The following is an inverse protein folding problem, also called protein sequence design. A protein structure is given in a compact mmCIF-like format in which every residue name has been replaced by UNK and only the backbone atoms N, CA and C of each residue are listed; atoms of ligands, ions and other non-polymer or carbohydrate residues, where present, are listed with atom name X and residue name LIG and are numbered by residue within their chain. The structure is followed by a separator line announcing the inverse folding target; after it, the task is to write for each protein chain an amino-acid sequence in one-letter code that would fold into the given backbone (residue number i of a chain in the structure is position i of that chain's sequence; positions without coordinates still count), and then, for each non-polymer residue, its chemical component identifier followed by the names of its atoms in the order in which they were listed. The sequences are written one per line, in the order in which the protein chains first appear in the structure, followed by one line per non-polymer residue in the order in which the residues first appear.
data_IF_229320137369
#
_entry.id   IF_229320137369
#
_cell.length_a   1.000
_cell.length_b   1.000
_cell.length_c   1.000
_cell.angle_alpha   90.00
_cell.angle_beta   90.00
_cell.angle_gamma   90.00
#
_symmetry.space_group_name_H-M   'P 1'
#
loop_
_entity.id
_entity.type
_entity.pdbx_description
1 polymer ?
#
# COMPACT_ATOMS: atom_id res chain seq x y z
N UNK A 1 25.70 9.45 -4.26
CA UNK A 1 25.09 8.55 -4.68
C UNK A 1 23.87 9.15 -3.45
N UNK A 2 22.31 9.40 -4.62
CA UNK A 2 21.26 9.64 -3.83
C UNK A 2 20.75 8.37 -3.45
N UNK A 3 20.44 7.94 -1.90
CA UNK A 3 20.10 7.03 -0.83
C UNK A 3 18.25 7.63 -1.21
N UNK A 4 17.73 6.57 -2.04
CA UNK A 4 16.44 6.50 -1.95
C UNK A 4 16.17 5.33 -1.26
N UNK A 5 14.39 5.92 -0.94
CA UNK A 5 13.86 5.16 0.25
C UNK A 5 12.30 4.76 -0.81
N UNK A 6 12.02 3.68 0.05
CA UNK A 6 10.81 3.72 -0.50
C UNK A 6 9.82 2.72 0.80
N UNK A 7 8.85 3.78 0.80
CA UNK A 7 7.73 3.16 1.94
C UNK A 7 6.41 3.24 1.74
N UNK A 8 5.63 1.83 2.28
CA UNK A 8 4.29 1.15 1.74
C UNK A 8 3.89 0.93 3.16
N UNK A 9 2.66 0.90 2.78
CA UNK A 9 1.25 1.27 3.53
C UNK A 9 0.55 0.45 3.62
N UNK A 10 0.11 -0.52 3.68
CA UNK A 10 -0.70 -1.52 3.47
C UNK A 10 -2.24 -1.40 4.46
N UNK A 11 -2.94 -0.66 3.75
CA UNK A 11 -4.20 -0.10 4.19
C UNK A 11 -5.51 -0.80 4.49
N UNK A 12 -6.53 -0.39 4.71
CA UNK A 12 -8.02 -1.29 4.55
C UNK A 12 -8.08 -1.18 2.91
N UNK A 13 -8.46 -0.29 2.52
CA UNK A 13 -8.92 0.30 1.18
C UNK A 13 -7.97 0.01 0.19
N UNK A 14 -6.80 -0.49 0.75
CA UNK A 14 -5.49 -0.36 -0.59
C UNK A 14 -4.05 0.03 -0.23
N UNK A 15 -3.34 -0.68 -0.87
CA UNK A 15 -1.81 -0.15 0.00
C UNK A 15 -1.15 0.85 -1.38
N UNK A 16 -0.78 1.90 -0.09
CA UNK A 16 0.06 3.56 -0.62
C UNK A 16 1.53 2.90 -0.80
N UNK A 17 1.99 3.35 -1.86
CA UNK A 17 3.87 3.93 -1.40
C UNK A 17 4.09 4.79 -2.36
N UNK A 18 5.32 5.22 -1.20
CA UNK A 18 5.98 6.14 -1.70
C UNK A 18 7.50 5.96 -2.09
N UNK A 19 8.03 7.26 -2.87
CA UNK A 19 9.39 7.48 -3.22
C UNK A 19 9.99 8.29 -2.11
N UNK A 20 10.80 8.35 -1.76
CA UNK A 20 11.45 9.61 -0.80
C UNK A 20 13.06 9.78 -1.17
N UNK A 21 13.48 10.73 -1.01
CA UNK A 21 15.06 11.21 -1.18
C UNK A 21 15.71 11.25 0.58
N UNK A 22 17.17 11.16 0.30
CA UNK A 22 17.52 11.24 1.37
C UNK A 22 17.15 12.24 2.24
N UNK A 23 16.90 13.56 2.05
CA UNK A 23 16.05 14.02 3.38
C UNK A 23 14.74 14.31 3.36
N UNK A 24 13.89 12.98 2.35
CA UNK A 24 12.82 13.02 3.21
C UNK A 24 11.50 13.67 2.22
N UNK A 25 12.23 14.32 1.32
CA UNK A 25 11.02 14.76 0.23
C UNK A 25 10.42 13.28 -0.98
N UNK A 26 9.29 13.42 -0.95
CA UNK A 26 8.29 12.89 -1.32
C UNK A 26 8.80 12.96 -3.14
N UNK A 27 9.45 12.42 -3.55
CA UNK A 27 9.62 12.05 -5.34
C UNK A 27 8.49 11.47 -6.20
N UNK A 28 7.75 10.31 -5.46
CA UNK A 28 6.86 10.22 -5.98
C UNK A 28 6.03 9.19 -5.15
N UNK A 29 4.29 8.97 -5.60
CA UNK A 29 3.75 7.92 -4.70
C UNK A 29 2.75 7.35 -6.11
N UNK A 30 2.39 6.02 -5.68
CA UNK A 30 0.76 5.07 -6.14
C UNK A 30 0.18 4.55 -5.07
N UNK A 31 -1.26 4.52 -5.67
CA UNK A 31 -1.69 3.46 -4.45
C UNK A 31 -2.61 2.55 -5.89
N UNK A 32 -2.79 1.85 -4.75
CA UNK A 32 -3.40 0.36 -5.64
C UNK A 32 -5.19 -0.43 -4.47
N UNK A 33 -5.80 0.09 -5.08
CA UNK A 33 -7.17 -0.26 -4.32
C UNK A 33 -7.45 -1.76 -4.38
N UNK A 34 -7.86 -2.13 -3.72
CA UNK A 34 -8.63 -3.84 -3.03
C UNK A 34 -9.85 -3.50 -2.30
N UNK A 35 -11.20 -4.31 -2.86
CA UNK A 35 -12.00 -4.10 -2.10
C UNK A 35 -11.69 -5.37 -0.73
N UNK A 36 -13.14 -4.44 0.43
CA UNK A 36 -13.11 -5.23 1.71
C UNK A 36 -14.12 -6.33 1.58
N UNK A 37 -13.97 -7.83 1.40
CA UNK A 37 -14.85 -8.81 1.54
C UNK A 37 -15.60 -8.69 2.92
N UNK A 38 -16.88 -8.48 2.87
CA UNK A 38 -17.66 -8.31 4.07
C UNK A 38 -19.27 -9.85 4.01
N UNK A 39 -18.57 -10.72 4.24
CA UNK A 39 -19.31 -12.13 3.86
C UNK A 39 -20.80 -12.22 4.65
N UNK A 40 -20.34 -11.41 6.37
CA UNK A 40 -21.93 -11.32 7.34
C UNK A 40 -21.72 -9.88 7.79
N UNK A 41 -22.64 -9.72 8.64
CA UNK A 41 -22.36 -8.63 9.16
C UNK A 41 -21.78 -8.59 10.34
N UNK A 42 -20.26 -7.67 10.72
CA UNK A 42 -19.84 -7.63 12.01
C UNK A 42 -18.40 -8.23 11.00
N UNK A 43 -18.05 -8.92 9.77
CA UNK A 43 -17.38 -9.41 9.30
C UNK A 43 -16.60 -8.81 8.24
N UNK A 44 -14.76 -8.89 8.13
CA UNK A 44 -14.19 -7.60 7.67
C UNK A 44 -12.60 -8.70 7.25
N UNK A 45 -12.80 -8.64 5.97
CA UNK A 45 -11.78 -9.83 5.68
C UNK A 45 -10.87 -9.28 4.30
N UNK A 46 -9.70 -9.41 3.51
CA UNK A 46 -8.87 -9.71 2.67
C UNK A 46 -8.50 -11.12 1.90
N UNK A 47 -8.30 -11.26 1.13
CA UNK A 47 -7.36 -11.97 0.25
C UNK A 47 -5.65 -11.43 0.66
N UNK A 48 -5.05 -12.45 1.05
CA UNK A 48 -3.54 -12.21 1.97
C UNK A 48 -2.73 -11.87 0.29
N UNK A 49 -3.09 -12.63 -0.68
CA UNK A 49 -2.71 -12.22 -2.17
C UNK A 49 -3.01 -10.45 -2.70
N UNK A 50 -3.87 -10.30 -2.46
CA UNK A 50 -3.98 -9.00 -3.11
C UNK A 50 -3.06 -7.61 -2.18
N UNK A 51 -2.78 -7.98 -1.17
CA UNK A 51 -1.09 -7.19 -0.52
C UNK A 51 -0.29 -7.23 -1.33
N UNK A 52 -0.03 -8.34 -1.46
CA UNK A 52 1.19 -8.95 -2.65
C UNK A 52 1.10 -8.13 -3.75
N UNK A 53 0.28 -8.48 -4.41
CA UNK A 53 -0.19 -7.87 -5.78
C UNK A 53 -0.32 -6.10 -5.72
N UNK A 54 -0.81 -5.72 -4.93
CA UNK A 54 -1.20 -4.45 -4.70
C UNK A 54 1.05 -3.36 -4.13
N UNK A 55 1.84 -4.39 -4.21
CA UNK A 55 3.04 -3.95 -3.55
C UNK A 55 3.96 -4.20 -4.83
N UNK A 56 3.69 -4.95 -5.64
CA UNK A 56 5.02 -5.73 -6.67
C UNK A 56 4.70 -5.25 -7.92
#
# INVERSE_FOLDING_TARGET
MADYLVGTDIGTGGTKSVLIDGEGKVLGSHYVEYPLIIPRPGWAEHKPGWYWSAVV
#
